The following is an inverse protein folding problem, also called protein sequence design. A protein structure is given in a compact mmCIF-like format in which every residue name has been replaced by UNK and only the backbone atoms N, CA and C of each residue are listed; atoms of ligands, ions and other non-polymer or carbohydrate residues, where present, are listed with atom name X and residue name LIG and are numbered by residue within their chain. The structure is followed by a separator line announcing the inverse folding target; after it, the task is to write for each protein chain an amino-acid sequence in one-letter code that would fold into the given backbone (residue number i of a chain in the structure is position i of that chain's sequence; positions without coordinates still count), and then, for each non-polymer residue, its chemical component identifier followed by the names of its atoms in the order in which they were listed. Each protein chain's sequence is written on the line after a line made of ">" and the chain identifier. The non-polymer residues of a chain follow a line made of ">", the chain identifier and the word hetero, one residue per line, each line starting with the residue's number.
data_IF_837795559181
#
_entry.id   IF_837795559181
#
_cell.length_a   1.000
_cell.length_b   1.000
_cell.length_c   1.000
_cell.angle_alpha   90.00
_cell.angle_beta   90.00
_cell.angle_gamma   90.00
#
_symmetry.space_group_name_H-M   'P 1'
#
loop_
_entity.id
_entity.type
_entity.pdbx_description
1 polymer ?
#
# COMPACT_ATOMS: atom_id res chain seq x y z
N UNK A 1 25.49 -3.35 2.29
CA UNK A 1 24.05 -4.36 1.45
C UNK A 1 22.43 -3.18 2.07
N UNK A 2 21.71 -3.41 1.16
CA UNK A 2 20.14 -2.56 1.68
C UNK A 2 20.06 -3.43 2.44
N UNK A 3 18.90 -2.69 3.58
CA UNK A 3 18.51 -3.41 5.07
C UNK A 3 17.27 -4.51 4.07
N UNK A 4 16.51 -5.54 4.54
CA UNK A 4 14.96 -6.02 4.34
C UNK A 4 14.08 -4.97 5.07
N UNK A 5 13.60 -4.51 4.39
CA UNK A 5 12.27 -3.91 4.53
C UNK A 5 10.65 -5.14 4.88
N UNK A 6 11.38 -5.35 3.99
CA UNK A 6 9.98 -7.25 4.81
C UNK A 6 10.30 -8.10 4.35
N UNK A 7 10.19 -9.29 5.36
CA UNK A 7 10.54 -10.68 5.02
C UNK A 7 9.49 -11.46 5.44
N UNK A 8 8.95 -12.26 4.63
CA UNK A 8 8.30 -12.98 4.12
C UNK A 8 8.57 -14.86 4.03
N UNK A 9 8.24 -15.89 5.21
CA UNK A 9 8.76 -17.12 4.70
C UNK A 9 8.04 -18.10 5.14
N UNK A 10 7.56 -18.94 4.14
CA UNK A 10 6.68 -19.81 4.03
C UNK A 10 5.05 -19.15 4.88
N UNK A 11 4.78 -18.25 4.62
CA UNK A 11 3.59 -17.35 4.53
C UNK A 11 2.69 -18.65 3.98
N UNK A 12 1.51 -19.03 4.87
CA UNK A 12 -0.06 -19.57 4.82
C UNK A 12 -1.12 -19.14 5.19
N UNK A 13 -2.28 -18.84 3.78
CA UNK A 13 -3.41 -18.61 4.70
C UNK A 13 -5.01 -19.67 3.90
N UNK A 14 -5.58 -19.97 4.55
CA UNK A 14 -6.53 -20.91 4.03
C UNK A 14 -7.87 -20.15 4.46
N UNK A 15 -8.88 -20.10 3.91
CA UNK A 15 -10.23 -20.15 4.28
C UNK A 15 -11.23 -21.38 4.29
N UNK A 16 -12.04 -21.82 5.21
CA UNK A 16 -13.07 -23.06 4.42
C UNK A 16 -11.84 -24.33 3.89
N UNK A 17 -10.96 -24.44 4.30
CA UNK A 17 -9.85 -25.64 4.03
C UNK A 17 -8.84 -25.20 2.64
N UNK A 18 -9.38 -24.40 1.91
CA UNK A 18 -9.08 -23.91 0.71
C UNK A 18 -7.55 -22.60 1.13
N UNK A 19 -6.56 -23.10 0.49
CA UNK A 19 -5.73 -22.03 0.67
C UNK A 19 -5.80 -21.09 -0.32
N UNK A 20 -5.15 -19.68 0.15
CA UNK A 20 -5.88 -18.41 -0.73
C UNK A 20 -4.08 -18.28 -0.86
N UNK A 21 -3.46 -18.32 0.40
CA UNK A 21 -1.90 -18.11 -0.10
C UNK A 21 -1.12 -19.29 0.30
N UNK A 22 -0.28 -19.85 -0.08
CA UNK A 22 0.30 -21.08 -0.18
C UNK A 22 1.91 -21.29 -0.37
N UNK A 23 2.58 -21.36 1.02
CA UNK A 23 3.76 -21.36 0.79
C UNK A 23 4.59 -20.36 -0.03
N UNK A 24 4.31 -19.08 0.79
CA UNK A 24 4.82 -17.72 0.19
C UNK A 24 6.16 -17.40 0.86
N UNK A 25 7.03 -16.76 0.33
CA UNK A 25 8.58 -16.51 0.51
C UNK A 25 8.89 -15.40 -0.13
N UNK A 26 9.17 -14.11 0.87
CA UNK A 26 9.68 -13.24 -0.47
C UNK A 26 10.31 -12.28 0.41
N UNK A 27 11.18 -11.09 -0.07
CA UNK A 27 12.00 -10.63 0.34
C UNK A 27 11.78 -9.02 -0.01
N UNK A 28 11.40 -8.02 0.57
CA UNK A 28 11.38 -6.60 -0.01
C UNK A 28 12.60 -5.59 0.29
N UNK A 29 13.53 -5.09 -0.23
CA UNK A 29 14.98 -4.39 0.42
C UNK A 29 14.50 -2.49 0.38
N UNK A 30 14.91 -2.00 1.15
CA UNK A 30 14.37 -0.48 1.62
C UNK A 30 15.05 0.43 0.16
N UNK A 31 13.90 1.31 -0.23
CA UNK A 31 14.13 2.17 -1.27
C UNK A 31 13.70 1.65 -2.35
N UNK A 32 12.83 0.27 -2.33
CA UNK A 32 12.67 -0.17 -3.81
C UNK A 32 10.83 -0.08 -3.58
N UNK A 33 10.81 -0.14 -4.52
CA UNK A 33 9.44 -0.83 -5.44
C UNK A 33 9.30 -2.30 -5.23
N UNK A 34 8.24 -3.23 -5.04
CA UNK A 34 8.25 -4.27 -4.90
C UNK A 34 6.62 -4.46 -5.62
N UNK A 35 6.49 -5.18 -6.50
CA UNK A 35 5.32 -5.52 -7.65
C UNK A 35 4.35 -7.13 -6.86
N UNK A 36 3.53 -6.90 -6.12
CA UNK A 36 3.16 -8.04 -5.92
C UNK A 36 1.52 -8.70 -7.21
N UNK A 37 1.71 -9.14 -7.71
CA UNK A 37 0.70 -9.42 -9.43
C UNK A 37 0.21 -11.07 -9.23
N UNK A 38 -0.96 -10.45 -9.91
CA UNK A 38 -1.73 -11.63 -9.92
C UNK A 38 -3.35 -11.32 -10.40
N UNK A 39 -4.04 -12.30 -10.78
CA UNK A 39 -5.50 -11.97 -11.43
C UNK A 39 -6.30 -11.78 -9.87
N UNK A 40 -7.24 -11.40 -10.20
CA UNK A 40 -8.51 -11.12 -9.43
C UNK A 40 -8.71 -12.35 -8.43
N UNK A 41 -8.52 -12.37 -6.84
CA UNK A 41 -8.37 -13.88 -6.08
C UNK A 41 -7.55 -14.54 -5.94
N UNK A 42 -6.18 -13.68 -6.58
CA UNK A 42 -4.79 -14.72 -6.83
C UNK A 42 -3.87 -14.48 -5.02
N UNK A 43 -5.01 -13.96 -4.15
CA UNK A 43 -4.28 -13.77 -2.85
C UNK A 43 -3.73 -12.56 -2.50
N UNK A 44 -3.30 -11.41 -3.56
CA UNK A 44 -3.05 -10.42 -3.18
C UNK A 44 -3.01 -10.06 -1.95
N UNK A 45 -4.56 -9.09 -1.86
CA UNK A 45 -5.26 -8.62 -0.98
C UNK A 45 -4.72 -9.20 0.58
N UNK A 46 -5.10 -10.40 0.44
CA UNK A 46 -4.78 -11.42 1.95
C UNK A 46 -3.26 -11.64 1.90
N UNK A 47 -2.69 -11.37 1.27
CA UNK A 47 -1.08 -11.18 1.20
C UNK A 47 -0.99 -10.11 2.11
N UNK A 48 -1.25 -9.13 1.71
CA UNK A 48 -0.85 -7.69 2.62
C UNK A 48 -1.40 -7.39 3.83
N UNK A 49 -2.80 -8.08 3.78
CA UNK A 49 -3.18 -8.37 5.05
C UNK A 49 -2.35 -9.56 6.09
N UNK A 50 -1.58 -10.45 5.69
CA UNK A 50 -1.11 -11.29 6.49
C UNK A 50 0.06 -10.45 7.09
N UNK A 51 0.48 -9.73 6.26
CA UNK A 51 2.05 -8.89 6.16
C UNK A 51 1.60 -7.70 7.12
N UNK A 52 0.90 -7.29 7.20
CA UNK A 52 0.22 -6.30 7.65
C UNK A 52 -0.14 -6.75 9.42
N UNK A 53 -0.45 -7.73 9.50
CA UNK A 53 -1.44 -8.77 10.68
C UNK A 53 -2.66 -7.91 11.08
N UNK A 54 -3.01 -7.51 9.80
CA UNK A 54 -4.55 -7.52 9.88
C UNK A 54 -5.27 -8.84 9.81
N UNK A 55 -4.71 -9.60 9.26
CA UNK A 55 -5.22 -11.12 9.70
C UNK A 55 -4.35 -11.87 10.04
N UNK A 56 -4.48 -12.84 10.48
CA UNK A 56 -3.77 -13.75 11.14
C UNK A 56 -3.42 -14.93 10.04
N UNK A 57 -2.00 -15.40 9.51
CA UNK A 57 -2.05 -16.02 9.06
C UNK A 57 -1.65 -17.79 9.87
N UNK A 58 -1.80 -18.68 8.82
CA UNK A 58 -2.45 -20.04 9.57
C UNK A 58 -1.23 -20.49 10.04
N UNK A 59 0.59 -20.38 9.24
CA UNK A 59 1.59 -20.93 9.58
C UNK A 59 2.55 -19.62 8.66
N UNK A 60 4.12 -20.07 9.26
CA UNK A 60 4.99 -18.88 8.35
C UNK A 60 5.56 -17.86 9.25
N UNK A 61 6.58 -16.68 9.00
CA UNK A 61 6.98 -16.03 9.81
C UNK A 61 6.93 -14.49 8.55
N UNK A 62 6.40 -13.52 9.46
CA UNK A 62 6.51 -12.43 8.65
C UNK A 62 7.14 -11.43 9.69
N UNK A 63 8.22 -10.56 9.26
CA UNK A 63 9.10 -9.29 9.59
C UNK A 63 8.99 -8.20 8.46
N UNK A 64 8.24 -6.78 8.94
CA UNK A 64 8.05 -5.74 8.68
C UNK A 64 8.97 -4.55 9.41
N UNK A 65 10.18 -3.59 8.40
CA UNK A 65 10.71 -3.06 9.56
C UNK A 65 11.44 -3.45 10.72
N UNK A 66 11.93 -4.82 10.44
CA UNK A 66 12.25 -5.38 11.58
C UNK A 66 11.73 -6.06 12.94
N UNK A 67 10.26 -5.21 12.66
CA UNK A 67 8.91 -5.62 13.71
C UNK A 67 8.82 -6.87 13.12
N UNK A 68 8.07 -7.72 14.29
CA UNK A 68 6.68 -8.35 14.06
C UNK A 68 5.49 -8.08 14.19
N UNK A 69 4.84 -7.78 13.20
CA UNK A 69 3.54 -7.11 12.43
C UNK A 69 2.35 -7.03 13.58
N UNK A 70 2.41 -8.26 14.24
CA UNK A 70 0.98 -8.84 15.59
C UNK A 70 1.44 -8.15 17.15
N UNK A 71 3.04 -8.48 17.31
CA UNK A 71 3.74 -7.80 18.38
C UNK A 71 3.98 -6.55 18.67
N UNK A 72 4.31 -6.15 17.62
CA UNK A 72 4.92 -4.28 17.67
C UNK A 72 4.00 -3.43 16.86
N UNK A 73 2.55 -4.17 16.89
CA UNK A 73 1.88 -3.20 15.58
C UNK A 73 1.60 -1.63 16.13
N UNK A 74 1.58 -1.34 17.50
CA UNK A 74 1.87 0.00 17.75
C UNK A 74 3.08 1.08 16.92
N UNK A 75 4.41 0.44 17.21
CA UNK A 75 5.33 0.78 16.55
C UNK A 75 5.44 1.06 15.00
N UNK A 76 5.19 -0.36 14.52
CA UNK A 76 4.87 -0.41 13.02
C UNK A 76 4.01 0.25 11.95
N UNK A 77 3.13 0.48 12.71
CA UNK A 77 2.03 1.03 11.85
C UNK A 77 2.72 3.04 11.95
N UNK A 78 3.44 3.36 12.88
CA UNK A 78 3.91 4.74 13.04
C UNK A 78 4.95 4.86 11.97
N UNK A 79 5.37 3.98 11.24
CA UNK A 79 5.97 3.99 10.12
C UNK A 79 5.81 3.24 8.64
N UNK A 80 4.85 3.18 8.86
CA UNK A 80 3.36 2.49 7.60
C UNK A 80 2.68 2.73 7.60
N UNK A 81 2.89 3.33 6.13
CA UNK A 81 1.41 3.89 5.19
C UNK A 81 0.59 2.80 4.47
N UNK A 82 -0.55 2.81 4.77
CA UNK A 82 -1.66 1.41 3.98
C UNK A 82 -2.76 2.55 3.25
N UNK A 83 -2.93 2.06 2.08
CA UNK A 83 -3.76 2.32 1.34
C UNK A 83 -4.35 1.09 0.73
N UNK A 84 -5.98 0.77 1.39
CA UNK A 84 -6.95 -0.53 0.83
C UNK A 84 -7.35 -0.46 -0.15
N UNK A 85 -7.71 -0.79 -0.51
CA UNK A 85 -8.74 -0.77 -1.89
C UNK A 85 -10.07 -0.48 -1.64
N UNK A 86 -10.59 -0.99 -0.73
CA UNK A 86 -11.79 0.32 0.15
C UNK A 86 -11.43 1.00 1.90
N UNK A 87 -11.99 1.75 1.42
CA UNK A 87 -12.14 2.88 3.08
C UNK A 87 -13.99 2.97 3.02
N UNK A 88 -13.96 2.62 4.37
CA UNK A 88 -15.51 3.28 4.97
C UNK A 88 -14.85 4.35 5.58
N UNK A 89 -15.32 5.59 5.06
CA UNK A 89 -15.38 6.76 6.12
C UNK A 89 -16.38 7.86 6.32
N UNK A 90 -17.40 8.64 7.08
CA UNK A 90 -18.41 9.20 6.95
C UNK A 90 -18.57 9.78 6.09
N UNK A 91 -19.70 9.38 4.91
CA UNK A 91 -19.52 10.12 3.86
C UNK A 91 -19.83 11.86 4.22
N UNK A 92 -20.22 12.30 4.85
CA UNK A 92 -20.43 14.26 4.57
C UNK A 92 -18.86 14.63 5.32
N UNK A 93 -18.20 13.50 5.59
CA UNK A 93 -16.64 14.33 6.17
C UNK A 93 -15.64 14.94 4.83
N UNK A 94 -15.10 16.10 5.31
CA UNK A 94 -14.45 16.65 3.93
C UNK A 94 -13.00 16.10 3.97
N UNK A 95 -12.68 16.90 2.90
CA UNK A 95 -10.95 16.06 2.25
C UNK A 95 -9.82 16.65 3.88
N UNK A 96 -9.66 17.97 4.24
CA UNK A 96 -9.31 18.71 5.33
C UNK A 96 -9.89 17.89 6.37
N UNK A 97 -10.77 17.45 6.60
CA UNK A 97 -10.76 17.17 8.15
C UNK A 97 -10.72 15.34 8.19
N UNK A 98 -10.50 14.53 6.94
CA UNK A 98 -10.40 13.59 7.10
C UNK A 98 -8.61 13.29 6.92
N UNK A 99 -8.08 14.53 6.90
CA UNK A 99 -6.69 14.44 6.69
C UNK A 99 -6.26 14.66 7.70
N UNK A 100 -6.72 15.82 8.73
CA UNK A 100 -6.38 16.05 10.09
C UNK A 100 -6.53 14.87 10.99
N UNK A 101 -7.47 14.43 10.65
CA UNK A 101 -8.03 12.92 11.87
C UNK A 101 -6.59 12.41 11.49
N UNK A 102 -6.43 11.93 10.14
CA UNK A 102 -5.27 10.98 10.27
C UNK A 102 -3.87 11.90 10.90
N UNK A 103 -3.52 12.83 10.23
CA UNK A 103 -2.41 13.69 11.09
C UNK A 103 -2.47 13.52 12.20
N UNK A 104 -3.65 13.92 13.50
CA UNK A 104 -3.33 13.44 14.67
C UNK A 104 -2.83 12.03 15.17
N UNK A 105 -3.31 10.94 14.47
CA UNK A 105 -2.49 9.78 14.81
C UNK A 105 -1.14 9.53 14.75
N UNK A 106 -0.44 10.31 14.21
CA UNK A 106 1.18 9.98 14.01
C UNK A 106 2.16 11.47 14.60
N UNK A 107 3.14 10.87 15.19
CA UNK A 107 4.03 11.84 15.76
C UNK A 107 4.39 12.80 14.74
N UNK A 108 4.86 12.50 13.76
CA UNK A 108 5.78 13.09 12.90
C UNK A 108 4.99 12.87 11.49
N UNK A 109 4.06 13.14 11.13
CA UNK A 109 3.19 13.27 9.87
C UNK A 109 3.94 14.39 8.71
N UNK A 110 3.64 13.90 7.93
CA UNK A 110 3.99 14.65 6.22
C UNK A 110 2.95 15.82 6.46
N UNK A 111 3.46 16.79 5.88
CA UNK A 111 2.24 18.30 5.06
C UNK A 111 1.59 17.06 4.42
N UNK A 112 0.36 17.16 4.62
CA UNK A 112 -1.08 16.82 4.19
C UNK A 112 -1.17 17.45 2.70
N UNK A 113 -1.02 18.83 3.39
CA UNK A 113 -1.89 20.14 2.31
C UNK A 113 -0.87 19.83 0.95
N UNK A 114 0.62 19.77 1.45
CA UNK A 114 1.69 20.11 0.19
C UNK A 114 1.34 18.93 -0.53
N UNK A 115 1.22 17.58 0.17
CA UNK A 115 0.62 16.39 -0.87
C UNK A 115 -0.65 16.13 -1.61
N UNK A 116 -1.11 16.47 -0.62
CA UNK A 116 -2.67 17.07 -1.73
C UNK A 116 -2.27 18.14 -3.07
N UNK A 117 -1.53 19.15 -2.76
CA UNK A 117 -1.34 19.65 -3.96
C UNK A 117 -0.29 18.88 -4.70
N UNK A 118 0.37 18.09 -4.68
CA UNK A 118 1.13 17.12 -5.57
C UNK A 118 0.80 16.06 -6.24
N UNK A 119 -0.56 15.87 -5.51
CA UNK A 119 -1.61 14.69 -5.95
C UNK A 119 -2.32 15.39 -7.13
N UNK A 120 -2.82 16.77 -7.41
CA UNK A 120 -3.67 17.26 -7.62
C UNK A 120 -4.93 17.16 -7.08
N UNK A 121 -5.09 17.29 -5.97
CA UNK A 121 -6.26 17.47 -5.25
C UNK A 121 -6.39 18.63 -3.89
N UNK A 122 -5.61 19.34 -4.64
CA UNK A 122 -5.56 20.54 -3.38
C UNK A 122 -6.66 21.74 -3.16
N UNK A 123 -7.93 21.85 -4.84
CA UNK A 123 -8.55 22.48 -5.04
C UNK A 123 -9.98 21.81 -4.32
N UNK A 124 -9.84 20.27 -3.80
CA UNK A 124 -11.33 19.53 -2.72
C UNK A 124 -10.84 19.73 -2.05
N UNK A 125 -10.38 20.04 -0.90
CA UNK A 125 -9.94 20.23 0.47
C UNK A 125 -11.33 20.33 1.08
N UNK A 126 -12.08 20.95 0.72
CA UNK A 126 -13.70 21.88 0.33
C UNK A 126 -14.73 21.15 0.65
N UNK A 127 -14.66 19.97 -0.43
CA UNK A 127 -15.16 18.99 -0.60
C UNK A 127 -15.27 17.49 0.22
N UNK A 128 -16.77 17.46 0.52
CA UNK A 128 -17.16 16.28 0.85
C UNK A 128 -16.44 15.03 -0.17
N UNK A 129 -15.90 13.72 1.03
CA UNK A 129 -15.43 12.50 0.40
C UNK A 129 -16.03 11.99 -1.03
N UNK A 130 -17.25 11.72 -0.23
CA UNK A 130 -18.29 11.55 -1.34
C UNK A 130 -18.92 11.78 -2.38
N UNK A 131 -18.26 13.16 -2.53
CA UNK A 131 -18.03 13.75 -3.88
C UNK A 131 -17.10 14.11 -4.57
N UNK A 132 -15.82 13.16 -4.10
CA UNK A 132 -15.04 12.89 -5.39
C UNK A 132 -15.02 12.16 -6.28
N UNK A 133 -14.42 12.38 -7.70
CA UNK A 133 -14.72 11.43 -8.70
C UNK A 133 -13.96 10.30 -8.05
N UNK A 134 -14.14 9.20 -8.86
CA UNK A 134 -13.11 7.32 -8.53
C UNK A 134 -11.78 7.92 -8.59
N UNK A 135 -11.16 9.07 -9.70
CA UNK A 135 -9.83 9.26 -9.47
C UNK A 135 -9.58 10.46 -8.54
N UNK A 136 -10.44 11.43 -7.99
CA UNK A 136 -9.84 11.76 -6.81
C UNK A 136 -9.50 11.22 -5.72
N UNK A 137 -10.88 10.54 -5.73
CA UNK A 137 -10.82 9.50 -4.35
C UNK A 137 -9.44 8.62 -4.40
N UNK A 138 -8.99 7.85 -5.58
CA UNK A 138 -8.03 7.07 -5.06
C UNK A 138 -6.35 7.97 -4.74
N UNK A 139 -6.67 9.13 -5.14
CA UNK A 139 -5.60 10.12 -5.30
C UNK A 139 -5.47 10.60 -3.61
N UNK A 140 -6.66 10.89 -3.34
CA UNK A 140 -6.97 11.08 -1.50
C UNK A 140 -6.59 9.86 -1.11
N UNK A 141 -6.91 8.64 -0.86
CA UNK A 141 -6.15 7.44 -0.25
C UNK A 141 -4.82 7.40 -0.36
N UNK A 142 -4.51 7.46 -1.66
CA UNK A 142 -3.25 7.71 -1.57
C UNK A 142 -2.03 8.41 -0.36
N UNK A 143 -2.33 10.07 -0.82
CA UNK A 143 -2.03 11.11 0.19
C UNK A 143 -2.79 10.76 1.83
N UNK A 144 -3.45 9.74 2.08
CA UNK A 144 -3.77 9.19 3.76
C UNK A 144 -2.60 8.39 4.09
N UNK A 145 -1.83 7.39 3.07
CA UNK A 145 -1.40 6.18 3.21
C UNK A 145 0.02 7.31 3.43
N UNK A 146 0.08 8.41 3.02
CA UNK A 146 1.98 8.78 3.41
C UNK A 146 1.56 10.02 3.88
N UNK A 147 0.68 10.15 4.75
CA UNK A 147 0.43 11.08 6.09
C UNK A 147 1.45 10.99 6.94
N UNK A 148 1.34 9.50 7.56
CA UNK A 148 1.98 9.24 8.43
C UNK A 148 3.73 9.36 7.90
N UNK A 149 4.30 9.80 7.39
CA UNK A 149 6.07 10.09 6.68
C UNK A 149 6.22 8.91 6.63
N UNK A 150 5.52 7.84 6.13
CA UNK A 150 5.90 6.27 6.32
C UNK A 150 7.29 6.04 5.30
N UNK A 151 8.44 5.05 6.28
CA UNK A 151 9.76 4.24 5.84
C UNK A 151 8.50 3.49 4.71
N UNK A 152 7.95 2.63 4.59
CA UNK A 152 7.50 1.75 4.19
C UNK A 152 5.62 2.07 3.74
N UNK A 153 5.24 2.16 2.28
CA UNK A 153 3.80 2.23 2.24
C UNK A 153 3.65 0.96 0.96
N UNK A 154 1.90 0.51 1.46
CA UNK A 154 1.25 -0.64 0.86
C UNK A 154 0.41 0.00 -0.05
N UNK A 155 0.31 -0.37 -1.08
CA UNK A 155 -0.64 0.37 -1.88
C UNK A 155 -1.43 -0.77 -2.95
N UNK A 156 -2.92 -1.07 -2.39
CA UNK A 156 -2.99 -2.42 -3.14
C UNK A 156 -4.26 -1.68 -4.19
N UNK A 157 -3.72 -1.92 -5.63
CA UNK A 157 -4.45 -1.63 -6.75
C UNK A 157 -4.42 -0.57 -6.88
N UNK A 158 -3.33 0.49 -7.07
CA UNK A 158 -2.82 1.54 -6.51
C UNK A 158 -3.42 2.64 -7.85
N UNK A 159 -3.68 2.55 -9.02
CA UNK A 159 -3.99 3.10 -10.41
C UNK A 159 -5.48 3.11 -10.62
N UNK A 160 -6.42 2.11 -9.98
CA UNK A 160 -7.54 1.08 -10.17
C UNK A 160 -8.24 2.75 -10.63
N UNK A 161 -9.36 2.50 -11.43
CA UNK A 161 -10.33 3.89 -11.72
C UNK A 161 -9.50 5.25 -11.63
N UNK A 162 -8.07 5.61 -12.44
CA UNK A 162 -7.48 6.66 -12.86
C UNK A 162 -6.90 6.56 -14.00
N UNK A 163 -7.69 7.47 -15.02
CA UNK A 163 -7.29 7.68 -16.35
C UNK A 163 -5.49 7.73 -16.01
N UNK A 164 -5.42 7.51 -17.88
CA UNK A 164 -3.62 7.52 -18.08
C UNK A 164 -3.14 8.89 -17.29
N UNK A 165 -3.63 10.14 -17.25
CA UNK A 165 -2.75 11.59 -17.36
C UNK A 165 -2.58 11.54 -15.73
N UNK A 166 -3.79 11.13 -14.78
CA UNK A 166 -3.32 10.85 -13.57
C UNK A 166 -2.58 9.82 -12.81
N UNK A 167 -2.60 8.33 -14.00
CA UNK A 167 -2.10 7.54 -13.63
C UNK A 167 -0.30 7.55 -13.49
N UNK A 168 -0.22 8.87 -14.70
CA UNK A 168 1.34 8.74 -15.33
C UNK A 168 2.21 9.67 -13.96
N UNK A 169 0.65 10.81 -13.08
CA UNK A 169 1.42 12.10 -12.19
C UNK A 169 1.35 11.00 -11.09
N UNK A 170 0.84 9.95 -10.69
CA UNK A 170 1.25 9.25 -9.44
C UNK A 170 2.44 8.68 -9.38
N UNK A 171 2.59 7.64 -10.94
CA UNK A 171 3.90 6.82 -10.62
C UNK A 171 5.06 7.81 -10.34
N UNK A 172 5.30 8.94 -10.94
CA UNK A 172 5.99 10.11 -11.11
C UNK A 172 6.57 10.74 -9.43
N UNK A 173 5.28 10.94 -9.11
CA UNK A 173 5.12 11.07 -7.23
C UNK A 173 5.97 9.88 -6.92
N UNK A 174 5.56 9.01 -6.92
CA UNK A 174 6.20 7.60 -6.20
C UNK A 174 7.54 7.27 -7.01
N UNK A 175 7.71 7.56 -7.74
CA UNK A 175 9.26 7.50 -8.16
C UNK A 175 10.27 8.98 -7.57
N UNK A 176 9.89 9.84 -7.36
CA UNK A 176 10.59 10.95 -6.70
C UNK A 176 10.38 10.38 -5.27
N UNK A 177 9.33 10.04 -4.74
CA UNK A 177 9.36 9.44 -2.68
C UNK A 177 10.66 8.56 -2.98
N UNK A 178 10.12 7.53 -4.01
CA UNK A 178 10.86 6.03 -4.02
C UNK A 178 12.44 6.86 -3.80
N UNK A 179 13.05 7.80 -4.54
CA UNK A 179 14.40 8.53 -4.40
C UNK A 179 14.65 9.41 -3.30
N UNK A 180 13.87 9.58 -2.48
CA UNK A 180 13.69 10.07 -0.70
C UNK A 180 14.15 9.00 -0.15
N UNK A 181 14.16 7.58 -0.91
CA UNK A 181 13.88 6.25 0.84
C UNK A 181 12.74 5.93 0.52
N UNK A 182 11.83 6.09 0.20
CA UNK A 182 10.84 5.38 0.38
C UNK A 182 10.72 3.84 -0.22
N UNK A 183 9.95 3.18 0.30
CA UNK A 183 10.06 1.83 -0.14
C UNK A 183 8.72 1.72 -0.08
N UNK A 184 8.16 0.92 -1.35
CA UNK A 184 6.81 0.81 -1.67
C UNK A 184 6.32 -0.79 -2.11
N UNK A 185 5.33 -1.26 -1.24
CA UNK A 185 4.94 -2.54 -1.86
C UNK A 185 3.74 -2.22 -2.58
N UNK A 186 3.48 -2.85 -3.73
CA UNK A 186 2.10 -2.39 -4.40
C UNK A 186 1.39 -4.10 -4.96
N UNK A 187 0.47 -3.47 -4.99
CA UNK A 187 -0.34 -5.17 -5.55
C UNK A 187 -0.83 -4.26 -7.54
N UNK A 188 -0.73 -5.00 -8.63
CA UNK A 188 -1.55 -4.53 -9.61
C UNK A 188 -1.81 -5.76 -10.73
N UNK A 189 -2.74 -5.37 -11.46
CA UNK A 189 -2.72 -6.13 -12.60
C UNK A 189 -2.84 -5.57 -14.04
N UNK A 190 -1.88 -4.42 -13.94
CA UNK A 190 -1.55 -4.13 -14.92
C UNK A 190 -0.35 -4.03 -15.16
N UNK A 191 0.21 -4.53 -16.38
CA UNK A 191 1.63 -4.65 -16.68
C UNK A 191 2.27 -3.27 -17.23
N UNK A 192 1.66 -2.35 -17.77
CA UNK A 192 2.41 -1.07 -17.68
C UNK A 192 2.41 -0.56 -16.59
N UNK A 193 2.25 -0.34 -15.21
CA UNK A 193 2.48 0.02 -14.13
C UNK A 193 3.64 -0.65 -13.66
N UNK A 194 3.67 -1.79 -13.57
CA UNK A 194 4.76 -2.65 -13.37
C UNK A 194 6.27 -2.41 -13.89
N UNK A 195 5.78 -2.16 -15.02
CA UNK A 195 6.96 -1.78 -15.96
C UNK A 195 7.71 -0.77 -15.87
N UNK A 196 6.53 0.21 -15.29
CA UNK A 196 7.12 1.64 -14.80
C UNK A 196 8.03 1.91 -13.74
N UNK A 197 7.26 1.15 -12.41
CA UNK A 197 7.45 1.40 -11.13
C UNK A 197 8.42 0.41 -10.62
N UNK A 198 8.32 -0.75 -10.76
CA UNK A 198 8.31 -1.65 -9.92
C UNK A 198 10.24 -2.41 -10.36
N UNK A 199 10.97 -2.47 -9.30
CA UNK A 199 12.84 -2.84 -9.10
C UNK A 199 12.56 -4.01 -9.08
N UNK A 200 11.30 -5.46 -8.74
CA UNK A 200 11.57 -6.25 -8.53
C UNK A 200 10.04 -6.66 -8.03
N UNK A 201 9.89 -7.85 -8.39
CA UNK A 201 8.10 -8.14 -8.67
C UNK A 201 7.71 -9.76 -8.23
N UNK A 202 7.01 -9.85 -7.98
CA UNK A 202 6.08 -11.40 -7.81
C UNK A 202 4.81 -11.92 -8.15
N UNK A 203 4.79 -13.18 -8.71
CA UNK A 203 3.38 -13.04 -9.45
C UNK A 203 2.90 -14.45 -8.67
N UNK A 204 1.71 -13.80 -8.70
CA UNK A 204 0.79 -15.33 -7.84
C UNK A 204 -0.11 -16.00 -8.74
N UNK A 205 -0.37 -17.51 -8.42
CA UNK A 205 -1.33 -17.40 -9.48
C UNK A 205 -2.08 -19.01 -8.42
N UNK A 206 -3.48 -18.56 -7.87
CA UNK A 206 -3.87 -19.37 -7.34
C UNK A 206 -3.15 -19.61 -5.45
N UNK A 207 -2.69 -18.46 -5.52
CA UNK A 207 -2.19 -18.11 -3.67
C UNK A 207 -0.53 -18.81 -4.10
N UNK A 208 0.18 -19.40 -4.84
CA UNK A 208 1.28 -19.76 -4.96
C UNK A 208 2.15 -18.73 -5.85
N UNK A 209 3.59 -18.34 -5.47
CA UNK A 209 4.28 -17.81 -6.45
C UNK A 209 4.74 -18.58 -7.12
N UNK A 210 4.79 -18.03 -8.67
CA UNK A 210 5.13 -18.67 -10.17
C UNK A 210 6.15 -18.17 -10.92
N UNK A 211 6.73 -16.83 -10.25
CA UNK A 211 7.86 -16.34 -11.16
C UNK A 211 8.30 -15.15 -9.76
N UNK A 212 9.36 -14.93 -9.50
CA UNK A 212 10.01 -13.83 -8.61
C UNK A 212 11.21 -13.40 -9.09
#
# INVERSE_FOLDING_TARGET
>A
MREEAIKVTNLRKSYNGKAVVDNLSLSVKTGMVFGLLGANGAGKSTTIECILGTKQADSGEVSVLGYHAKKDRRKLFQEVGVQFQEGDYQPEIKVFELCEEIECLYKNPADWRQLCERFGIGDKLKNAVKSLSGGERQRLFIVLALIPNPKLVFLDELTTGLDARARRTVWKILEDLKKQGLTVFMTSHFMDEVEALCDEICILKKGEPVFY
#
